data_IF_684727182933
#
_entry.id   IF_684727182933
#
_cell.length_a   1.000
_cell.length_b   1.000
_cell.length_c   1.000
_cell.angle_alpha   90.00
_cell.angle_beta   90.00
_cell.angle_gamma   90.00
#
_symmetry.space_group_name_H-M   'P 1'
#
loop_
_entity.id
_entity.type
_entity.pdbx_description
1 polymer ?
#
# COMPACT_ATOMS: atom_id res chain seq x y z
N UNK A 1 -1.17 -5.90 -13.07
CA UNK A 1 -1.81 -4.52 -12.39
C UNK A 1 -1.57 -4.86 -11.28
N UNK A 2 -1.26 -3.40 -10.05
CA UNK A 2 -1.15 -3.61 -9.21
C UNK A 2 -2.18 -3.53 -8.16
N UNK A 3 -2.52 -4.65 -7.01
CA UNK A 3 -3.51 -4.72 -6.35
C UNK A 3 -3.31 -4.43 -4.60
N UNK A 4 -3.91 -3.52 -4.26
CA UNK A 4 -3.54 -2.54 -3.26
C UNK A 4 -4.85 -3.26 -2.50
N UNK A 5 -4.60 -4.21 -1.10
CA UNK A 5 -6.10 -4.59 -0.32
C UNK A 5 -6.24 -3.14 0.88
N UNK A 6 -7.47 -2.67 1.24
CA UNK A 6 -8.19 -1.97 1.75
C UNK A 6 -8.54 -2.65 3.16
N UNK A 7 -8.34 -2.84 4.36
CA UNK A 7 -9.25 -3.28 5.17
C UNK A 7 -9.18 -2.70 6.44
N UNK A 8 -10.41 -3.29 7.33
CA UNK A 8 -10.70 -2.33 8.10
C UNK A 8 -9.76 -1.96 9.55
N UNK A 9 -8.59 -2.93 9.62
CA UNK A 9 -8.00 -3.56 10.58
C UNK A 9 -6.37 -3.20 10.45
N UNK A 10 -5.29 -2.40 11.00
CA UNK A 10 -4.04 -2.58 10.80
C UNK A 10 -3.25 -3.82 10.94
N UNK A 11 -3.93 -4.90 11.45
CA UNK A 11 -3.70 -5.95 12.37
C UNK A 11 -2.51 -6.67 11.14
N UNK A 12 -0.86 -6.55 11.92
CA UNK A 12 0.30 -7.52 10.88
C UNK A 12 -0.21 -8.02 10.28
N UNK A 13 -1.29 -9.51 11.09
CA UNK A 13 -1.86 -10.84 10.13
C UNK A 13 -2.84 -10.56 8.72
N UNK A 14 -3.66 -9.73 8.94
CA UNK A 14 -4.03 -8.84 7.65
C UNK A 14 -3.09 -8.65 6.73
N UNK A 15 -2.02 -7.90 7.00
CA UNK A 15 -1.43 -7.62 6.05
C UNK A 15 -0.05 -8.90 5.50
N UNK A 16 -0.07 -9.84 6.40
CA UNK A 16 0.41 -10.83 6.15
C UNK A 16 -0.51 -11.86 4.83
N UNK A 17 -1.58 -12.03 5.58
CA UNK A 17 -2.44 -12.74 4.69
C UNK A 17 -2.62 -12.07 3.08
N UNK A 18 -2.74 -10.81 3.30
CA UNK A 18 -2.89 -9.77 2.02
C UNK A 18 -1.25 -10.13 0.61
N UNK A 19 -0.54 -10.30 1.48
CA UNK A 19 1.10 -10.36 0.86
C UNK A 19 0.77 -11.42 -0.03
N UNK A 20 0.68 -12.67 1.04
CA UNK A 20 0.92 -13.88 0.70
C UNK A 20 -0.33 -14.42 -0.53
N UNK A 21 -1.40 -13.95 -0.28
CA UNK A 21 -2.37 -14.16 -1.39
C UNK A 21 -2.13 -13.42 -2.94
N UNK A 22 -0.77 -12.47 -2.69
CA UNK A 22 -0.17 -12.31 -4.05
C UNK A 22 -0.74 -10.75 -3.82
N UNK A 23 -1.37 -9.71 -3.19
CA UNK A 23 -1.43 -8.13 -3.76
C UNK A 23 -0.25 -7.61 -2.97
N UNK A 24 0.09 -6.48 -3.48
CA UNK A 24 1.18 -5.57 -3.87
C UNK A 24 1.20 -5.14 -2.45
N UNK A 25 0.31 -4.64 -1.72
CA UNK A 25 0.47 -3.93 -1.07
C UNK A 25 -1.07 -3.70 0.17
N UNK A 26 -1.20 -3.09 1.26
CA UNK A 26 -2.09 -3.36 2.30
C UNK A 26 -2.18 -2.04 2.60
N UNK A 27 -2.95 -1.09 2.93
CA UNK A 27 -3.65 0.17 3.49
C UNK A 27 -5.16 0.08 4.88
N UNK A 28 -4.41 0.34 5.77
CA UNK A 28 -5.77 -0.23 6.90
C UNK A 28 -6.74 1.30 7.02
N UNK A 29 -8.05 1.17 7.42
CA UNK A 29 -9.00 2.32 7.73
C UNK A 29 -8.07 2.65 8.89
N UNK A 30 -8.74 4.30 9.79
CA UNK A 30 -8.54 4.76 8.59
C UNK A 30 -7.94 5.45 7.39
N UNK A 31 -8.59 5.68 6.20
CA UNK A 31 -7.49 5.75 4.81
C UNK A 31 -6.50 7.05 5.40
N UNK A 32 -5.30 7.07 5.44
CA UNK A 32 -4.70 7.55 5.19
C UNK A 32 -4.04 8.30 3.54
N UNK A 33 -4.55 9.18 3.84
CA UNK A 33 -4.70 9.89 2.03
C UNK A 33 -3.16 9.76 1.74
N UNK A 34 -2.31 10.53 2.34
CA UNK A 34 -0.63 10.53 2.31
C UNK A 34 -0.30 9.18 1.90
N UNK A 35 -0.23 7.94 2.82
CA UNK A 35 0.17 6.83 2.32
C UNK A 35 -0.95 6.26 1.45
N UNK A 36 -1.87 6.12 1.07
CA UNK A 36 -2.66 6.07 -0.65
C UNK A 36 -1.73 6.44 -1.22
N UNK A 37 -1.45 8.03 -2.20
CA UNK A 37 -0.91 8.52 -2.67
C UNK A 37 0.15 7.88 -2.96
N UNK A 38 1.54 7.66 -1.75
CA UNK A 38 2.62 7.73 -2.11
C UNK A 38 2.41 5.76 -2.51
N UNK A 39 1.72 5.20 -1.79
CA UNK A 39 1.61 3.65 -2.47
C UNK A 39 1.49 3.59 -4.15
N UNK A 40 0.86 4.58 -4.45
CA UNK A 40 -0.39 4.22 -5.69
C UNK A 40 1.00 5.04 -6.66
N UNK A 41 1.77 5.98 -6.30
CA UNK A 41 2.86 6.25 -7.04
C UNK A 41 4.21 5.53 -7.08
N UNK A 42 4.65 4.70 -5.81
CA UNK A 42 5.29 3.50 -6.07
C UNK A 42 4.95 2.80 -6.90
N UNK A 43 3.70 2.41 -7.41
CA UNK A 43 3.36 1.47 -8.58
C UNK A 43 3.22 2.27 -9.93
N UNK A 44 2.81 3.21 -9.49
CA UNK A 44 2.85 3.93 -11.24
C UNK A 44 4.30 4.61 -11.75
N UNK A 45 4.93 3.78 -12.54
CA UNK A 45 5.87 4.11 -13.00
C UNK A 45 6.57 5.40 -13.72
N UNK A 46 5.54 6.37 -13.60
CA UNK A 46 5.62 7.73 -14.14
C UNK A 46 5.91 9.24 -13.25
N UNK A 47 6.00 8.76 -11.79
CA UNK A 47 5.92 9.65 -11.28
C UNK A 47 7.35 9.15 -10.26
N UNK A 48 8.52 9.78 -10.36
CA UNK A 48 9.75 9.50 -9.45
C UNK A 48 9.89 10.66 -8.16
N UNK A 49 9.62 10.22 -7.52
CA UNK A 49 9.10 10.92 -6.33
C UNK A 49 10.87 10.51 -5.53
N UNK A 50 11.46 11.36 -6.00
CA UNK A 50 13.15 11.46 -5.36
C UNK A 50 13.06 11.67 -4.18
N UNK A 51 12.48 10.28 -3.45
CA UNK A 51 12.20 10.38 -1.59
C UNK A 51 11.64 8.95 -1.10
N UNK A 52 12.56 8.16 -1.80
CA UNK A 52 12.03 6.20 -1.12
C UNK A 52 13.39 6.75 -0.56
N UNK A 53 13.59 7.66 0.62
CA UNK A 53 13.98 7.08 2.43
C UNK A 53 13.64 7.96 3.29
N UNK A 54 13.00 7.36 4.37
CA UNK A 54 13.26 7.37 5.31
C UNK A 54 12.58 6.29 6.05
#
# INVERSE_FOLDING_TARGET
IPIIALTANAFAEDVRHALDCGMNAHLAKPLDVEKMIHTIACYCSRVCISHCKK
#
